data_IF_324338675588
#
_entry.id   IF_324338675588
#
_cell.length_a   1.000
_cell.length_b   1.000
_cell.length_c   1.000
_cell.angle_alpha   90.00
_cell.angle_beta   90.00
_cell.angle_gamma   90.00
#
_symmetry.space_group_name_H-M   'P 1'
#
loop_
_entity.id
_entity.type
_entity.pdbx_description
1 polymer ?
#
# COMPACT_ATOMS: atom_id res chain seq x y z
N UNK A 1 27.56 3.30 3.68
CA UNK A 1 27.44 3.00 2.35
C UNK A 1 26.10 2.76 1.62
N UNK A 2 26.24 2.52 0.35
CA UNK A 2 24.96 2.66 -0.53
C UNK A 2 24.85 1.51 -0.37
N UNK A 3 23.49 1.55 -0.13
CA UNK A 3 22.70 0.12 -0.39
C UNK A 3 21.85 -0.42 -1.24
N UNK A 4 22.44 -1.74 -2.07
CA UNK A 4 21.28 -1.77 -3.38
C UNK A 4 19.83 -1.76 -3.41
N UNK A 5 19.21 -2.05 -1.84
CA UNK A 5 17.69 -2.26 -2.08
C UNK A 5 17.62 -1.70 -0.35
N UNK A 6 16.21 -1.52 0.12
CA UNK A 6 15.85 -1.37 1.29
C UNK A 6 15.84 -2.40 2.26
N UNK A 7 17.08 -3.54 2.08
CA UNK A 7 16.53 -5.06 2.69
C UNK A 7 15.65 -5.67 2.76
N UNK A 8 15.98 -6.97 3.26
CA UNK A 8 14.14 -7.61 3.51
C UNK A 8 13.08 -7.51 3.82
N UNK A 9 13.51 -6.71 5.33
CA UNK A 9 12.40 -6.36 6.24
C UNK A 9 12.70 -4.59 6.20
N UNK A 10 13.16 -4.34 5.37
CA UNK A 10 13.41 -2.17 5.48
C UNK A 10 14.16 -2.37 6.09
N UNK A 11 15.23 -3.04 6.64
CA UNK A 11 16.58 -2.57 7.79
C UNK A 11 17.46 -1.63 7.27
N UNK A 12 17.24 -1.61 6.26
CA UNK A 12 18.20 -0.29 5.13
C UNK A 12 17.56 0.64 4.53
N UNK A 13 16.03 0.92 5.24
CA UNK A 13 15.05 1.97 4.27
C UNK A 13 16.03 3.41 4.81
N UNK A 14 16.41 3.98 6.13
CA UNK A 14 16.91 5.15 6.33
C UNK A 14 18.23 5.17 5.36
N UNK A 15 18.69 4.14 5.79
CA UNK A 15 20.65 4.48 4.66
C UNK A 15 19.99 4.62 3.36
N UNK A 16 19.15 3.82 2.61
CA UNK A 16 18.83 4.23 1.28
C UNK A 16 17.93 5.65 0.73
N UNK A 17 17.13 6.15 1.33
CA UNK A 17 16.84 7.36 1.37
C UNK A 17 17.99 8.30 1.80
N UNK A 18 18.72 8.16 3.03
CA UNK A 18 20.09 9.37 3.17
C UNK A 18 20.78 9.31 1.92
N UNK A 19 20.85 7.92 1.41
CA UNK A 19 21.98 7.90 0.46
C UNK A 19 21.77 8.70 -1.24
N UNK A 20 20.06 8.26 -1.73
CA UNK A 20 19.44 8.81 -2.12
C UNK A 20 19.70 10.12 -2.78
N UNK A 21 19.25 11.23 -1.53
CA UNK A 21 19.63 12.28 -1.02
C UNK A 21 21.12 13.18 -1.75
N UNK A 22 22.05 12.31 -1.19
CA UNK A 22 23.42 12.99 -1.81
C UNK A 22 23.86 13.05 -3.52
N UNK A 23 22.46 12.52 -4.31
CA UNK A 23 22.94 12.53 -5.24
C UNK A 23 21.41 13.50 -6.11
N UNK A 24 20.29 12.71 -5.77
CA UNK A 24 19.00 13.62 -5.98
C UNK A 24 18.18 13.41 -4.96
N UNK A 25 17.83 14.47 -4.59
CA UNK A 25 16.26 14.69 -3.76
C UNK A 25 15.16 14.24 -3.96
N UNK A 26 15.01 14.00 -5.27
CA UNK A 26 13.87 13.55 -5.85
C UNK A 26 13.36 12.73 -5.59
N UNK A 27 14.13 11.49 -5.06
CA UNK A 27 13.63 10.07 -3.95
C UNK A 27 12.91 10.63 -3.04
N UNK A 28 13.62 11.23 -2.14
CA UNK A 28 13.30 11.81 -0.58
C UNK A 28 11.46 12.95 -1.01
N UNK A 29 11.61 13.77 -2.03
CA UNK A 29 10.17 14.50 -2.34
C UNK A 29 9.36 13.59 -2.15
N UNK A 30 9.32 12.25 -3.35
CA UNK A 30 8.32 11.67 -3.58
C UNK A 30 7.93 10.87 -2.35
N UNK A 31 8.80 9.87 -1.64
CA UNK A 31 8.23 9.53 -0.46
C UNK A 31 7.53 10.40 0.90
N UNK A 32 7.67 11.93 0.65
CA UNK A 32 7.29 12.82 1.88
C UNK A 32 6.08 13.28 1.05
N UNK A 33 6.06 13.21 -0.29
CA UNK A 33 4.72 13.58 -1.32
C UNK A 33 3.75 12.25 -0.87
N UNK A 34 4.31 11.30 -1.05
CA UNK A 34 3.35 9.96 -1.16
C UNK A 34 2.76 9.75 0.89
N UNK A 35 3.67 10.02 1.61
CA UNK A 35 3.39 10.09 2.87
C UNK A 35 1.99 11.21 3.63
N UNK A 36 2.48 12.18 2.73
CA UNK A 36 1.37 13.24 2.88
C UNK A 36 0.21 13.25 2.39
N UNK A 37 -0.24 11.92 1.01
CA UNK A 37 -0.75 11.88 0.27
C UNK A 37 -1.70 10.47 0.68
N UNK A 38 -1.08 9.46 1.81
CA UNK A 38 -1.82 8.48 2.58
C UNK A 38 -2.08 8.76 4.08
N UNK A 39 -2.06 10.46 3.91
CA UNK A 39 -2.41 11.25 5.32
C UNK A 39 -1.84 10.39 6.52
N UNK A 40 -0.66 9.85 6.84
CA UNK A 40 0.19 9.68 7.63
C UNK A 40 0.77 10.63 8.05
N UNK A 41 1.78 11.49 7.69
CA UNK A 41 1.90 12.74 7.91
C UNK A 41 1.46 14.29 7.49
N UNK A 42 1.55 15.36 8.30
CA UNK A 42 1.27 16.73 7.60
C UNK A 42 2.76 17.83 7.42
N UNK A 43 3.47 17.38 8.48
CA UNK A 43 4.93 17.82 8.09
C UNK A 43 6.28 16.82 7.75
N UNK A 44 6.82 17.85 7.41
CA UNK A 44 7.96 16.42 7.40
C UNK A 44 9.37 17.39 7.17
N UNK A 45 10.71 17.59 8.49
CA UNK A 45 11.83 18.42 8.35
C UNK A 45 12.99 17.16 8.54
N UNK A 46 13.97 17.98 7.81
CA UNK A 46 15.05 16.88 8.10
C UNK A 46 16.24 18.00 8.78
N UNK A 47 16.58 17.39 9.77
CA UNK A 47 17.42 18.50 10.69
C UNK A 47 18.79 17.47 10.34
N UNK A 48 19.84 17.90 10.74
CA UNK A 48 21.41 17.40 10.59
C UNK A 48 21.74 17.69 12.03
N UNK A 49 22.14 16.49 12.54
CA UNK A 49 22.45 16.33 14.16
C UNK A 49 23.84 16.70 14.16
N UNK A 50 24.85 16.54 13.39
CA UNK A 50 26.47 17.43 13.52
C UNK A 50 26.64 18.00 12.42
N UNK A 51 27.77 19.03 12.82
CA UNK A 51 27.88 19.79 11.21
C UNK A 51 28.86 18.99 10.36
N UNK A 52 29.83 17.98 11.20
CA UNK A 52 30.95 17.39 10.22
C UNK A 52 30.67 15.55 10.14
N UNK A 53 29.51 15.65 10.68
CA UNK A 53 29.47 14.17 10.13
C UNK A 53 27.59 13.72 9.25
N UNK A 54 27.86 12.97 8.36
CA UNK A 54 26.91 13.29 7.43
C UNK A 54 25.49 12.59 8.09
N UNK A 55 25.11 13.00 9.13
CA UNK A 55 24.10 11.73 10.29
C UNK A 55 23.13 13.58 10.29
N UNK A 56 22.06 12.42 9.64
CA UNK A 56 20.76 12.88 9.62
C UNK A 56 19.37 12.74 10.69
N UNK A 57 18.64 13.41 11.28
CA UNK A 57 17.38 13.01 11.60
C UNK A 57 15.84 13.30 10.64
N UNK A 58 15.38 12.61 10.48
CA UNK A 58 13.91 12.95 9.95
C UNK A 58 13.06 13.25 11.23
N UNK A 59 12.58 14.61 11.04
CA UNK A 59 11.32 14.97 12.02
C UNK A 59 10.04 14.86 11.14
N UNK A 60 8.79 14.29 11.65
CA UNK A 60 7.69 14.33 11.00
C UNK A 60 6.47 14.88 11.96
N UNK A 61 5.88 15.22 11.56
CA UNK A 61 4.54 16.29 12.29
C UNK A 61 3.07 15.55 12.00
N UNK A 62 2.63 14.81 12.63
CA UNK A 62 1.12 14.34 12.21
C UNK A 62 0.46 15.33 11.78
N UNK A 63 -0.02 16.13 12.49
CA UNK A 63 -1.21 17.27 12.82
C UNK A 63 -0.25 18.71 12.88
N UNK A 64 -1.07 19.74 12.09
CA UNK A 64 -0.55 21.40 12.49
C UNK A 64 0.41 21.20 14.31
N UNK A 65 -0.47 20.90 14.80
CA UNK A 65 -0.46 20.90 16.22
C UNK A 65 0.09 20.04 17.02
N UNK A 66 0.84 18.91 16.29
CA UNK A 66 1.28 17.52 16.84
C UNK A 66 2.84 18.01 17.23
N UNK A 67 3.18 17.02 18.12
CA UNK A 67 4.81 17.48 18.17
C UNK A 67 5.34 16.98 17.39
N UNK A 68 6.97 17.76 16.85
CA UNK A 68 7.58 16.62 15.65
C UNK A 68 8.01 15.80 16.45
N UNK A 69 8.29 14.58 16.05
CA UNK A 69 9.10 13.17 16.49
C UNK A 69 10.07 12.55 15.04
N UNK A 70 10.81 11.59 15.77
CA UNK A 70 11.70 11.10 14.68
C UNK A 70 10.65 10.13 13.55
N UNK A 71 10.99 10.27 12.57
CA UNK A 71 10.14 9.15 11.11
C UNK A 71 10.59 7.94 11.59
N UNK A 72 11.09 7.86 12.95
CA UNK A 72 11.42 6.37 13.96
C UNK A 72 10.50 5.92 14.62
N UNK A 73 9.47 7.34 15.10
CA UNK A 73 8.91 7.04 16.10
C UNK A 73 7.84 7.72 15.80
N UNK A 74 7.45 7.75 14.69
CA UNK A 74 5.58 7.31 14.67
C UNK A 74 5.15 6.20 14.42
N UNK A 75 4.20 6.07 14.96
CA UNK A 75 3.12 5.02 15.57
C UNK A 75 3.59 4.43 14.05
N UNK A 76 3.04 3.26 14.62
CA UNK A 76 3.29 1.36 13.68
C UNK A 76 2.91 1.90 12.27
N UNK A 77 1.88 2.38 11.55
CA UNK A 77 1.62 2.22 10.71
C UNK A 77 2.57 3.17 9.30
N UNK A 78 3.35 3.94 9.78
CA UNK A 78 4.35 4.89 9.36
C UNK A 78 5.86 3.76 9.21
N UNK A 79 6.47 3.67 10.28
CA UNK A 79 7.22 2.20 9.95
C UNK A 79 7.15 1.43 9.00
N UNK A 80 6.57 0.70 9.16
CA UNK A 80 5.51 -0.07 8.40
C UNK A 80 5.68 0.52 6.66
N UNK A 81 5.38 1.10 6.57
CA UNK A 81 5.00 1.74 5.07
C UNK A 81 5.83 2.60 4.29
N UNK A 82 6.72 3.04 5.21
CA UNK A 82 7.44 3.86 4.44
C UNK A 82 9.32 2.57 3.55
N UNK A 83 9.67 1.97 4.36
CA UNK A 83 10.29 1.09 3.92
C UNK A 83 9.42 0.53 1.94
N UNK A 84 8.51 0.23 1.78
CA UNK A 84 7.55 0.49 0.61
C UNK A 84 7.64 1.40 -0.01
N UNK A 85 7.14 2.52 0.48
CA UNK A 85 8.09 3.62 -0.06
C UNK A 85 9.04 3.94 -0.63
N UNK A 86 9.70 4.11 0.62
CA UNK A 86 11.01 4.03 0.01
C UNK A 86 11.77 2.92 -1.21
N UNK A 87 11.35 2.13 -1.16
CA UNK A 87 11.78 1.02 -2.34
C UNK A 87 11.19 1.29 -3.53
N UNK A 88 9.86 1.83 -3.78
CA UNK A 88 9.13 1.97 -4.93
C UNK A 88 9.87 3.33 -5.50
N UNK A 89 10.48 4.11 -4.71
CA UNK A 89 10.77 5.47 -5.21
C UNK A 89 12.61 5.48 -5.32
N UNK A 90 13.56 4.42 -4.38
CA UNK A 90 14.55 4.40 -4.69
C UNK A 90 15.37 3.06 -5.65
N UNK A 91 14.37 2.47 -5.64
CA UNK A 91 14.37 1.33 -7.21
C UNK A 91 14.95 1.78 -8.46
N UNK A 92 16.31 1.50 -9.17
CA UNK A 92 16.23 1.81 -10.70
C UNK A 92 14.72 2.08 -11.55
N UNK A 93 14.94 2.66 -12.37
CA UNK A 93 13.54 2.58 -13.44
C UNK A 93 13.68 1.01 -13.86
N UNK A 94 12.37 0.47 -14.53
CA UNK A 94 12.53 -0.67 -15.35
C UNK A 94 12.15 -1.91 -13.82
N UNK A 95 12.85 -1.64 -12.74
CA UNK A 95 12.96 -3.21 -11.78
C UNK A 95 11.56 -3.35 -11.60
N UNK A 96 11.78 -4.93 -11.07
CA UNK A 96 11.00 -5.75 -10.61
C UNK A 96 10.83 -5.84 -8.87
N UNK A 97 9.66 -5.34 -8.21
CA UNK A 97 9.35 -5.39 -6.88
C UNK A 97 8.52 -6.22 -6.52
N UNK A 98 9.05 -6.60 -5.55
CA UNK A 98 7.80 -8.02 -4.66
C UNK A 98 7.23 -8.10 -3.53
N UNK A 99 6.21 -7.62 -3.01
CA UNK A 99 5.97 -7.11 -1.41
C UNK A 99 4.75 -8.37 -1.62
N UNK A 100 4.98 -9.23 -0.12
CA UNK A 100 4.60 -9.97 0.30
C UNK A 100 3.67 -8.61 1.76
N UNK A 101 1.87 -9.20 1.88
CA UNK A 101 1.06 -8.24 2.27
C UNK A 101 1.76 -7.15 2.73
N UNK A 102 1.71 -6.17 1.87
CA UNK A 102 2.13 -4.92 1.97
C UNK A 102 1.38 -4.12 2.72
N UNK A 103 0.01 -4.32 2.68
CA UNK A 103 -1.01 -3.72 3.53
C UNK A 103 -1.46 -4.43 4.88
N UNK A 104 -0.26 -5.20 5.38
CA UNK A 104 -0.89 -5.58 6.84
C UNK A 104 -0.24 -4.46 7.84
N UNK A 105 -1.62 -5.04 8.65
CA UNK A 105 -1.55 -3.71 9.70
C UNK A 105 -1.96 -2.35 9.47
N UNK A 106 -2.46 -1.99 8.21
CA UNK A 106 -2.13 -0.40 8.29
C UNK A 106 -4.25 -0.34 7.69
N UNK A 107 -4.00 0.77 8.34
CA UNK A 107 -5.51 1.30 7.93
C UNK A 107 -6.39 0.98 6.80
N UNK A 108 -7.49 0.72 6.58
CA UNK A 108 -8.08 0.65 5.24
C UNK A 108 -7.74 1.88 4.34
N UNK A 109 -8.08 3.19 4.49
CA UNK A 109 -7.67 4.12 3.48
C UNK A 109 -6.40 4.17 3.31
N UNK A 110 -5.28 3.99 4.41
CA UNK A 110 -4.04 3.72 3.67
C UNK A 110 -3.48 2.25 2.31
N UNK A 111 -4.14 1.00 2.56
CA UNK A 111 -4.28 0.00 2.17
C UNK A 111 -4.89 0.67 0.33
N UNK A 112 -5.87 1.17 0.68
CA UNK A 112 -6.46 2.13 -0.72
C UNK A 112 -5.26 2.89 -1.22
N UNK A 113 -5.06 3.83 -0.46
CA UNK A 113 -3.49 5.15 -1.02
C UNK A 113 -2.21 4.18 -1.48
N UNK A 114 -1.84 3.23 -1.06
CA UNK A 114 -1.23 2.41 -1.70
C UNK A 114 -1.10 1.51 -2.96
N UNK A 115 -2.34 1.43 -3.14
CA UNK A 115 -2.56 1.32 -5.18
C UNK A 115 -2.61 2.46 -5.97
N UNK A 116 -2.60 3.65 -5.31
CA UNK A 116 -2.65 4.68 -6.20
C UNK A 116 -0.92 4.88 -6.48
N UNK A 117 -0.09 4.63 -5.32
CA UNK A 117 1.15 5.03 -5.31
C UNK A 117 1.95 3.93 -6.22
N UNK A 118 1.54 2.60 -6.28
CA UNK A 118 1.61 1.27 -7.26
C UNK A 118 1.92 1.76 -8.63
N UNK A 119 0.28 2.57 -8.52
CA UNK A 119 -0.18 2.87 -10.29
C UNK A 119 1.01 4.05 -10.83
N UNK A 120 1.22 4.93 -9.93
CA UNK A 120 1.98 6.04 -9.95
C UNK A 120 3.19 5.96 -10.09
N UNK A 121 4.05 4.94 -9.79
CA UNK A 121 5.13 4.53 -9.76
C UNK A 121 5.24 3.27 -11.42
N UNK A 122 4.72 2.54 -11.55
CA UNK A 122 4.45 1.44 -12.75
C UNK A 122 4.21 2.39 -13.84
N UNK A 123 3.57 3.81 -14.02
CA UNK A 123 3.28 4.46 -15.04
C UNK A 123 4.96 5.92 -15.18
N UNK A 124 4.95 6.45 -14.26
CA UNK A 124 5.95 7.51 -14.46
C UNK A 124 7.57 6.59 -14.20
N UNK A 125 7.49 5.36 -13.77
CA UNK A 125 9.64 4.76 -13.60
C UNK A 125 9.23 3.54 -14.35
N UNK A 126 8.22 3.10 -14.60
CA UNK A 126 8.21 1.68 -15.45
C UNK A 126 8.44 0.45 -14.73
N UNK A 127 8.21 0.63 -13.63
CA UNK A 127 8.43 -0.47 -12.31
C UNK A 127 7.11 -1.58 -12.85
N UNK A 128 7.70 -3.02 -12.74
CA UNK A 128 6.90 -4.15 -12.55
C UNK A 128 6.58 -4.01 -11.12
N UNK A 129 5.48 -4.67 -10.94
CA UNK A 129 5.06 -4.89 -9.43
C UNK A 129 4.63 -6.35 -8.80
N UNK A 130 4.80 -6.95 -8.38
CA UNK A 130 4.22 -8.15 -7.94
C UNK A 130 3.79 -8.32 -6.32
N UNK A 131 2.40 -8.54 -6.17
CA UNK A 131 1.73 -8.32 -4.90
C UNK A 131 1.17 -9.58 -4.32
N UNK A 132 1.69 -9.91 -3.21
CA UNK A 132 0.66 -11.08 -2.23
C UNK A 132 -0.46 -10.13 -1.42
N UNK A 133 -1.76 -10.23 -1.40
CA UNK A 133 -2.57 -9.79 -0.73
C UNK A 133 -3.34 -9.96 -0.26
N UNK A 134 -4.34 -10.16 0.71
CA UNK A 134 -5.79 -10.20 0.95
C UNK A 134 -6.66 -8.91 1.45
N UNK A 135 -5.87 -7.91 0.98
CA UNK A 135 -6.46 -6.27 0.99
C UNK A 135 -8.00 -6.54 0.07
N UNK A 136 -9.53 -6.55 0.40
CA UNK A 136 -10.29 -6.05 -0.40
C UNK A 136 -10.18 -4.26 -0.87
N UNK A 137 -9.50 -3.36 -0.23
CA UNK A 137 -9.10 -2.29 -0.18
C UNK A 137 -8.43 -1.97 -1.23
N UNK A 138 -7.62 -2.43 -1.21
CA UNK A 138 -6.16 -2.41 -2.34
C UNK A 138 -7.05 -2.61 -3.68
N UNK A 139 -7.68 -4.00 -3.38
CA UNK A 139 -7.69 -4.56 -4.89
C UNK A 139 -8.80 -3.86 -5.25
N UNK A 140 -10.32 -3.05 -4.65
CA UNK A 140 -11.21 -2.13 -5.02
C UNK A 140 -10.67 -1.20 -5.23
N UNK A 141 -9.47 -0.63 -4.95
CA UNK A 141 -9.01 0.57 -5.00
C UNK A 141 -8.09 0.42 -6.69
N UNK A 142 -7.86 -0.91 -6.86
CA UNK A 142 -7.10 -0.99 -8.57
C UNK A 142 -8.11 -0.93 -9.36
N UNK A 143 -9.17 -1.68 -9.61
CA UNK A 143 -10.10 -1.68 -9.94
C UNK A 143 -11.12 -0.38 -10.44
N UNK A 144 -11.56 0.57 -9.50
CA UNK A 144 -11.88 1.88 -9.57
C UNK A 144 -10.86 2.52 -10.21
N UNK A 145 -9.47 2.44 -10.13
CA UNK A 145 -8.42 3.41 -10.71
C UNK A 145 -8.48 3.12 -12.44
N UNK A 146 -8.64 1.37 -12.62
CA UNK A 146 -8.87 0.83 -14.46
C UNK A 146 -10.03 1.20 -14.59
N UNK A 147 -11.33 1.32 -14.06
CA UNK A 147 -12.33 2.19 -14.42
C UNK A 147 -12.63 3.32 -14.88
N UNK A 148 -11.50 4.05 -13.98
CA UNK A 148 -11.56 6.04 -14.46
C UNK A 148 -10.54 6.31 -15.21
N UNK A 149 -9.57 4.89 -15.88
CA UNK A 149 -8.23 5.18 -16.62
C UNK A 149 -7.70 6.31 -15.66
N UNK A 150 -7.06 6.12 -14.82
CA UNK A 150 -6.13 7.30 -13.82
C UNK A 150 -4.83 7.13 -14.84
N UNK A 151 -4.25 8.07 -14.84
CA UNK A 151 -2.80 8.23 -15.57
C UNK A 151 -2.80 6.90 -16.56
N UNK A 152 -4.01 6.63 -17.11
CA UNK A 152 -4.30 6.32 -18.01
C UNK A 152 -3.80 4.44 -17.41
N UNK A 153 -4.20 3.74 -16.06
CA UNK A 153 -3.98 2.75 -15.91
C UNK A 153 -5.24 1.94 -16.25
N UNK A 154 -5.07 1.02 -17.28
CA UNK A 154 -6.09 -0.41 -17.74
C UNK A 154 -5.84 -1.50 -17.18
N UNK A 155 -6.98 -2.53 -17.29
CA UNK A 155 -6.94 -3.87 -17.19
C UNK A 155 -5.64 -4.06 -18.11
N UNK A 156 -5.00 -3.80 -19.17
CA UNK A 156 -3.92 -4.69 -19.92
C UNK A 156 -2.67 -4.37 -19.02
N UNK A 157 -2.83 -3.36 -18.47
CA UNK A 157 -1.46 -2.79 -17.32
C UNK A 157 -1.56 -4.64 -16.02
N UNK A 158 -2.59 -5.00 -15.69
CA UNK A 158 -2.42 -5.48 -14.86
C UNK A 158 -3.18 -7.17 -14.77
N UNK A 159 -2.46 -8.26 -13.98
CA UNK A 159 -2.87 -9.68 -14.39
C UNK A 159 -3.32 -10.03 -12.40
N UNK A 160 -4.42 -10.56 -12.51
CA UNK A 160 -5.14 -11.52 -11.15
C UNK A 160 -5.08 -12.39 -11.19
N UNK A 161 -4.34 -12.83 -9.92
CA UNK A 161 -5.04 -14.64 -9.65
C UNK A 161 -5.19 -15.11 -8.53
N UNK A 162 -6.17 -15.93 -8.00
CA UNK A 162 -6.41 -16.27 -6.99
C UNK A 162 -5.54 -17.46 -6.53
N UNK A 163 -4.76 -17.80 -5.64
CA UNK A 163 -4.28 -18.72 -4.79
C UNK A 163 -5.40 -19.58 -4.24
N UNK A 164 -5.41 -20.08 -4.59
CA UNK A 164 -6.30 -21.65 -3.85
C UNK A 164 -5.66 -22.82 -3.87
N UNK A 165 -5.89 -24.06 -2.60
CA UNK A 165 -5.85 -25.05 -2.62
C UNK A 165 -6.68 -26.27 -3.87
N UNK A 166 -5.73 -27.09 -4.62
CA UNK A 166 -6.42 -28.27 -4.86
C UNK A 166 -6.34 -29.57 -3.91
N UNK A 167 -7.44 -30.43 -4.67
CA UNK A 167 -8.20 -31.60 -3.65
C UNK A 167 -6.68 -32.63 -3.17
N UNK A 168 -6.14 -32.56 -3.58
CA UNK A 168 -4.43 -32.93 -3.56
C UNK A 168 -3.73 -32.06 -2.09
N UNK A 169 -3.72 -30.62 -2.02
CA UNK A 169 -3.01 -30.52 -1.38
C UNK A 169 -1.93 -29.08 -1.84
N UNK A 170 -2.10 -29.03 -3.20
CA UNK A 170 -1.32 -28.11 -3.89
C UNK A 170 -2.18 -26.73 -4.15
N UNK A 171 -0.77 -26.28 -3.90
CA UNK A 171 -1.78 -24.24 -4.38
C UNK A 171 -1.62 -24.23 -5.64
N UNK A 172 -2.75 -23.88 -6.75
CA UNK A 172 -3.19 -23.83 -7.36
C UNK A 172 -3.50 -22.04 -7.90
N UNK A 173 -2.43 -21.53 -8.47
CA UNK A 173 -3.39 -20.31 -9.27
C UNK A 173 -3.89 -20.05 -10.59
N UNK A 174 -5.45 -19.46 -9.94
CA UNK A 174 -6.25 -19.48 -11.28
C UNK A 174 -6.17 -17.58 -11.56
N UNK A 175 -6.30 -17.88 -12.85
CA UNK A 175 -6.70 -16.29 -13.66
C UNK A 175 -7.52 -15.94 -12.94
N UNK A 176 -7.63 -14.61 -12.78
CA UNK A 176 -9.05 -13.63 -12.44
C UNK A 176 -9.50 -12.76 -13.91
N UNK A 177 -10.21 -12.70 -14.68
CA UNK A 177 -10.79 -12.34 -15.84
C UNK A 177 -11.16 -11.36 -15.41
N UNK A 178 -10.70 -9.68 -16.31
CA UNK A 178 -10.91 -8.38 -15.50
C UNK A 178 -11.68 -7.92 -17.11
N UNK A 179 -12.37 -6.91 -17.09
CA UNK A 179 -12.83 -6.22 -17.79
C UNK A 179 -12.26 -4.55 -18.39
N UNK A 180 -12.72 -4.58 -19.30
CA UNK A 180 -12.20 -2.78 -19.33
C UNK A 180 -12.50 -2.13 -18.36
N UNK A 181 -13.71 -2.32 -17.21
CA UNK A 181 -14.04 -1.46 -15.89
C UNK A 181 -13.81 -1.77 -15.05
N UNK A 182 -12.76 -2.80 -15.08
CA UNK A 182 -12.23 -3.41 -13.68
C UNK A 182 -12.77 -4.34 -13.03
N UNK A 183 -14.16 -4.67 -13.46
CA UNK A 183 -14.63 -5.90 -12.48
C UNK A 183 -13.72 -7.53 -12.84
N UNK A 184 -14.19 -8.04 -12.19
CA UNK A 184 -13.73 -9.08 -12.26
C UNK A 184 -14.88 -10.24 -12.80
N UNK A 185 -14.83 -10.94 -13.74
CA UNK A 185 -15.80 -12.14 -14.51
C UNK A 185 -15.88 -13.31 -13.77
N UNK A 186 -14.91 -13.28 -13.45
CA UNK A 186 -15.16 -14.94 -12.57
C UNK A 186 -14.88 -14.94 -11.14
N UNK A 187 -15.28 -14.49 -10.49
CA UNK A 187 -15.23 -13.87 -9.09
C UNK A 187 -15.37 -15.38 -8.54
N UNK A 188 -14.04 -16.33 -7.46
CA UNK A 188 -14.48 -17.47 -6.93
C UNK A 188 -15.28 -17.45 -5.56
N UNK A 189 -15.91 -18.47 -5.55
CA UNK A 189 -16.90 -18.53 -4.33
C UNK A 189 -16.31 -18.65 -3.22
N UNK A 190 -16.68 -17.46 -2.32
CA UNK A 190 -16.29 -17.09 -0.71
C UNK A 190 -14.92 -16.29 -0.78
N UNK A 191 -14.61 -15.37 -2.07
CA UNK A 191 -13.60 -14.77 -1.91
C UNK A 191 -12.66 -13.67 -1.11
N UNK A 192 -14.26 -12.89 -0.72
CA UNK A 192 -14.28 -12.09 0.67
C UNK A 192 -15.14 -12.47 1.50
N UNK A 193 -15.43 -13.95 1.82
CA UNK A 193 -16.75 -14.44 2.16
C UNK A 193 -18.07 -14.06 1.81
N UNK A 194 -18.82 -13.90 2.88
CA UNK A 194 -20.16 -13.37 2.77
C UNK A 194 -21.06 -12.03 3.67
N UNK A 195 -19.79 -10.94 3.11
CA UNK A 195 -20.31 -10.07 4.35
C UNK A 195 -21.89 -9.34 3.97
N UNK A 196 -22.19 -8.97 2.91
CA UNK A 196 -23.75 -8.88 2.27
C UNK A 196 -24.89 -9.99 2.66
N UNK A 197 -24.54 -11.20 3.14
CA UNK A 197 -25.26 -12.04 3.71
C UNK A 197 -25.63 -11.88 5.31
N UNK A 198 -24.00 -11.48 5.67
CA UNK A 198 -24.11 -11.07 6.97
C UNK A 198 -25.07 -10.37 7.72
N UNK A 199 -24.62 -9.13 6.64
CA UNK A 199 -25.30 -7.65 6.86
C UNK A 199 -27.29 -8.00 6.85
N UNK A 200 -27.42 -8.74 5.90
CA UNK A 200 -28.88 -8.92 5.70
C UNK A 200 -29.55 -10.01 7.17
N UNK A 201 -28.72 -10.54 7.49
CA UNK A 201 -28.94 -11.80 8.56
C UNK A 201 -28.67 -11.11 9.79
N UNK A 202 -28.19 -9.91 9.90
CA UNK A 202 -27.89 -9.17 11.06
C UNK A 202 -29.23 -8.18 11.09
N UNK A 203 -29.48 -7.51 10.03
CA UNK A 203 -31.30 -6.56 9.94
C UNK A 203 -31.93 -8.01 10.01
N UNK A 204 -31.88 -8.91 9.89
CA UNK A 204 -33.26 -9.46 10.10
C UNK A 204 -33.73 -9.89 11.62
N UNK A 205 -32.11 -10.27 12.21
CA UNK A 205 -32.11 -10.50 13.78
C UNK A 205 -32.42 -9.19 14.42
N UNK A 206 -32.11 -8.14 13.84
CA UNK A 206 -32.49 -6.35 14.53
C UNK A 206 -34.24 -6.69 14.76
N UNK A 207 -34.79 -6.55 13.71
CA UNK A 207 -36.41 -6.40 13.18
C UNK A 207 -36.90 -7.50 13.82
N UNK A 208 -36.52 -8.63 14.08
CA UNK A 208 -37.16 -9.85 14.87
C UNK A 208 -37.38 -9.20 16.45
N UNK A 209 -35.73 -9.17 16.78
CA UNK A 209 -35.49 -8.54 17.98
C UNK A 209 -36.75 -7.59 18.87
N UNK A 210 -37.12 -6.55 17.94
CA UNK A 210 -37.47 -5.50 18.09
C UNK A 210 -39.14 -5.51 17.99
N UNK A 211 -39.66 -6.21 17.02
CA UNK A 211 -40.94 -6.91 17.39
C UNK A 211 -41.33 -7.93 18.43
N UNK A 212 -40.41 -8.34 18.90
CA UNK A 212 -40.64 -8.98 19.92
C UNK A 212 -40.58 -8.44 21.90
N UNK A 213 -39.96 -7.06 21.29
CA UNK A 213 -39.52 -6.48 22.80
C UNK A 213 -40.81 -5.52 22.52
N UNK A 214 -41.45 -4.99 21.89
CA UNK A 214 -42.98 -4.30 21.62
C UNK A 214 -44.19 -4.66 22.08
N UNK A 215 -44.30 -6.51 22.13
CA UNK A 215 -45.50 -7.30 22.02
C UNK A 215 -45.59 -7.83 23.71
#
# INVERSE_FOLDING_TARGET
ERPQNVGKYGELTVNALLSSRKIDSEVEISVVKALKDLGLIHGFRLNRITPNRGDYEILVQRSPNSAEVLITDVGFGVSQVLPILVLCYYAPKGATLIFEQPEIHLHPSVQAGLADIFIEVIKTRNIQIIIESHSEHLLRRLQRRMAEEKDGFTNEDAALYFCKMDNQGDSELVPLEIDIYGNICNYPEGFFGDEMGDIVAMNKAAIKRQMNTEG
#
